data_IF_932348192515
#
_entry.id   IF_932348192515
#
_cell.length_a   1.000
_cell.length_b   1.000
_cell.length_c   1.000
_cell.angle_alpha   90.00
_cell.angle_beta   90.00
_cell.angle_gamma   90.00
#
_symmetry.space_group_name_H-M   'P 1'
#
loop_
_entity.id
_entity.type
_entity.pdbx_description
1 polymer ?
#
# COMPACT_ATOMS: atom_id res chain seq x y z
N UNK A 1 -22.72 3.87 14.43
CA UNK A 1 -21.71 4.07 14.40
C UNK A 1 -20.66 2.77 13.80
N UNK A 2 -20.82 1.29 14.29
CA UNK A 2 -20.46 0.22 14.04
C UNK A 2 -20.89 -0.17 12.65
N UNK A 3 -22.10 -0.48 12.07
CA UNK A 3 -22.37 -0.76 10.70
C UNK A 3 -21.41 -0.32 9.89
N UNK A 4 -20.82 1.02 9.57
CA UNK A 4 -19.81 1.15 8.37
C UNK A 4 -18.63 0.19 8.73
N UNK A 5 -17.91 0.62 10.13
CA UNK A 5 -16.72 0.10 10.30
C UNK A 5 -16.94 -1.83 9.90
N UNK A 6 -17.85 -2.45 10.20
CA UNK A 6 -18.35 -3.97 10.58
C UNK A 6 -18.11 -3.93 8.36
N UNK A 7 -18.50 -3.37 8.06
CA UNK A 7 -18.57 -3.45 6.20
C UNK A 7 -17.47 -3.04 5.74
N UNK A 8 -16.35 -2.17 6.32
CA UNK A 8 -15.02 -1.60 5.55
C UNK A 8 -13.96 -3.23 5.47
N UNK A 9 -14.30 -3.67 7.06
CA UNK A 9 -13.62 -5.18 7.38
C UNK A 9 -14.08 -5.97 6.78
N UNK A 10 -15.23 -6.28 7.09
CA UNK A 10 -15.93 -7.39 5.87
C UNK A 10 -14.66 -7.50 4.07
N UNK A 11 -15.11 -5.80 3.52
CA UNK A 11 -14.47 -5.86 2.18
C UNK A 11 -12.70 -6.52 2.38
N UNK A 12 -12.36 -5.32 3.24
CA UNK A 12 -10.77 -5.88 3.96
C UNK A 12 -10.97 -7.48 3.52
N UNK A 13 -11.23 -8.45 4.22
CA UNK A 13 -11.37 -9.84 4.42
C UNK A 13 -11.31 -10.28 3.32
N UNK A 14 -12.36 -9.74 2.79
CA UNK A 14 -12.70 -10.43 1.05
C UNK A 14 -11.23 -10.06 0.30
N UNK A 15 -10.90 -9.07 -0.04
CA UNK A 15 -10.01 -8.66 -1.10
C UNK A 15 -8.62 -8.59 -0.56
N UNK A 16 -8.32 -9.54 0.73
CA UNK A 16 -6.32 -9.42 1.19
C UNK A 16 -6.12 -10.62 0.16
N UNK A 17 -6.17 -11.15 -0.45
CA UNK A 17 -5.68 -12.26 -1.56
C UNK A 17 -4.73 -12.12 -2.46
N UNK A 18 -4.48 -10.17 -2.60
CA UNK A 18 -3.97 -9.89 -3.88
C UNK A 18 -2.41 -9.44 -3.57
N UNK A 19 -1.52 -9.48 -3.60
CA UNK A 19 -0.41 -8.81 -3.57
C UNK A 19 -0.24 -7.37 -3.21
N UNK A 20 -0.87 -6.28 -4.40
CA UNK A 20 -1.05 -5.20 -4.35
C UNK A 20 -2.07 -4.47 -3.53
N UNK A 21 -3.16 -5.40 -2.54
CA UNK A 21 -4.20 -5.29 -1.60
C UNK A 21 -3.61 -5.43 -0.17
N UNK A 22 -3.96 -4.71 0.58
CA UNK A 22 -3.04 -4.55 1.99
C UNK A 22 -3.88 -5.82 2.80
N UNK A 23 -2.53 -6.75 3.14
CA UNK A 23 -3.05 -7.82 3.86
C UNK A 23 -3.65 -7.79 5.01
N UNK A 24 -5.02 -8.52 5.36
CA UNK A 24 -5.75 -8.83 6.62
C UNK A 24 -4.96 -9.46 7.58
N UNK A 25 -5.13 -9.45 9.05
CA UNK A 25 -4.45 -10.23 9.87
C UNK A 25 -6.00 -10.85 10.81
N UNK A 26 -6.01 -10.29 11.74
CA UNK A 26 -7.07 -10.18 12.60
C UNK A 26 -8.14 -9.03 12.95
N UNK A 27 -9.25 -9.28 13.93
CA UNK A 27 -10.17 -8.46 14.27
C UNK A 27 -9.86 -8.63 15.64
N UNK A 28 -10.01 -7.61 16.67
CA UNK A 28 -9.70 -7.89 18.04
C UNK A 28 -10.41 -7.12 18.42
N UNK A 29 -11.86 -7.11 19.40
CA UNK A 29 -13.08 -6.25 19.86
C UNK A 29 -12.38 -6.06 21.64
N UNK A 30 -12.64 -4.87 21.50
CA UNK A 30 -12.23 -4.52 23.66
C UNK A 30 -12.82 -3.09 24.12
N UNK A 31 -13.91 -3.89 24.57
CA UNK A 31 -14.86 -2.58 25.31
C UNK A 31 -15.58 -1.87 23.73
N UNK A 32 -15.59 -0.75 23.70
CA UNK A 32 -15.99 0.03 22.67
C UNK A 32 -15.24 0.34 21.68
N UNK A 33 -13.75 -0.59 21.62
CA UNK A 33 -12.49 -0.31 20.58
C UNK A 33 -12.90 -1.34 19.62
N UNK A 34 -12.77 -1.08 18.35
CA UNK A 34 -11.86 -2.30 17.52
C UNK A 34 -10.34 -2.46 16.99
N UNK A 35 -9.89 -3.35 17.17
CA UNK A 35 -8.63 -3.44 16.28
C UNK A 35 -8.27 -4.15 15.52
N UNK A 36 -7.80 -3.57 14.63
CA UNK A 36 -7.27 -4.67 13.11
C UNK A 36 -5.67 -4.81 12.69
N UNK A 37 -5.58 -6.25 12.66
CA UNK A 37 -4.02 -6.22 12.80
C UNK A 37 -3.94 -5.88 11.07
N UNK A 38 -3.07 -5.67 10.16
CA UNK A 38 -3.22 -5.23 8.88
C UNK A 38 -1.38 -5.78 8.48
N UNK A 39 -1.06 -5.76 7.30
CA UNK A 39 0.72 -5.96 7.01
C UNK A 39 0.86 -4.49 7.25
N UNK A 40 2.25 -4.55 7.84
CA UNK A 40 2.87 -3.21 8.13
C UNK A 40 3.30 -2.43 6.92
N UNK A 41 3.04 -2.01 6.81
CA UNK A 41 3.23 -0.52 5.58
C UNK A 41 4.10 0.67 5.94
N UNK A 42 5.91 0.92 5.71
CA UNK A 42 6.81 1.96 5.83
C UNK A 42 6.09 3.37 5.68
N UNK A 43 5.16 3.47 4.91
CA UNK A 43 4.62 5.02 4.11
C UNK A 43 3.87 5.10 3.61
N UNK A 44 2.37 6.42 3.93
CA UNK A 44 1.82 6.33 2.12
C UNK A 44 2.13 6.80 1.25
N UNK A 45 2.12 6.83 -0.26
CA UNK A 45 2.62 7.08 -1.62
C UNK A 45 2.37 8.54 -1.93
N UNK A 46 1.43 9.56 -0.66
CA UNK A 46 1.16 10.81 -0.65
C UNK A 46 2.48 10.87 0.23
N UNK A 47 3.07 10.99 1.35
CA UNK A 47 4.13 10.71 1.98
C UNK A 47 5.80 10.91 1.28
N UNK A 48 5.77 9.79 0.68
CA UNK A 48 6.50 9.96 -0.41
C UNK A 48 6.69 11.08 -1.13
N UNK A 49 5.59 11.40 -1.70
CA UNK A 49 5.51 12.57 -3.10
C UNK A 49 5.67 13.66 -2.01
N UNK A 50 5.52 14.07 -1.01
CA UNK A 50 5.77 14.68 -0.07
C UNK A 50 7.40 15.44 0.27
N UNK A 51 7.76 14.35 0.85
CA UNK A 51 9.08 14.03 0.47
C UNK A 51 10.22 14.56 -0.55
N UNK A 52 9.91 13.93 -1.48
CA UNK A 52 10.27 14.20 -2.94
C UNK A 52 9.99 15.87 -3.30
N UNK A 53 9.53 16.15 -3.58
CA UNK A 53 8.58 18.03 -3.52
C UNK A 53 9.43 18.40 -2.98
N UNK A 54 9.89 18.65 -1.33
CA UNK A 54 10.57 19.22 -0.26
C UNK A 54 11.92 18.97 -0.95
N UNK A 55 12.36 17.96 -1.32
CA UNK A 55 14.21 17.68 -1.55
C UNK A 55 14.08 18.63 -3.07
N UNK A 56 13.43 18.54 -3.58
CA UNK A 56 13.60 18.95 -5.40
C UNK A 56 13.66 20.75 -5.10
N UNK A 57 12.43 21.16 -4.22
CA UNK A 57 12.79 22.78 -3.70
C UNK A 57 14.17 22.98 -2.92
N UNK A 58 14.74 21.78 -1.74
CA UNK A 58 15.78 22.06 -1.23
C UNK A 58 17.11 22.15 -2.45
N UNK A 59 17.23 21.65 -3.59
CA UNK A 59 17.94 21.48 -3.99
C UNK A 59 18.42 22.70 -5.43
N UNK A 60 17.59 23.36 -4.99
CA UNK A 60 17.45 24.88 -5.73
C UNK A 60 18.14 24.68 -7.26
N UNK A 61 16.72 24.04 -8.19
CA UNK A 61 16.78 24.20 -9.34
C UNK A 61 18.00 24.96 -10.32
N UNK A 62 18.80 23.39 -9.82
CA UNK A 62 20.31 23.03 -11.15
C UNK A 62 19.30 22.73 -11.81
N UNK A 63 18.73 23.26 -13.16
CA UNK A 63 18.61 23.15 -14.58
C UNK A 63 19.48 22.20 -15.24
N UNK A 64 19.62 20.70 -14.75
CA UNK A 64 19.94 20.04 -15.21
C UNK A 64 18.80 19.46 -15.84
N UNK A 65 17.68 19.93 -16.51
CA UNK A 65 16.59 19.12 -17.36
C UNK A 65 17.33 18.16 -18.13
N UNK A 66 17.27 16.75 -17.35
CA UNK A 66 17.34 15.46 -17.91
C UNK A 66 15.81 15.08 -18.45
N UNK A 67 15.83 15.97 -20.01
CA UNK A 67 14.96 15.58 -20.70
C UNK A 67 14.88 14.03 -21.09
N UNK A 68 14.00 13.30 -20.08
CA UNK A 68 13.49 11.70 -20.24
C UNK A 68 11.73 12.96 -20.13
N UNK A 69 11.38 12.95 -21.22
CA UNK A 69 9.97 13.16 -21.65
C UNK A 69 9.23 11.97 -21.04
N UNK A 70 9.40 10.77 -19.87
CA UNK A 70 8.54 9.48 -20.13
C UNK A 70 8.49 9.71 -18.28
N UNK A 71 7.52 9.18 -17.85
CA UNK A 71 6.90 8.93 -16.61
C UNK A 71 7.97 7.62 -16.07
N UNK A 72 8.87 7.60 -14.97
CA UNK A 72 9.95 6.95 -14.75
C UNK A 72 9.99 5.26 -14.58
N UNK A 73 10.72 4.45 -14.32
CA UNK A 73 10.27 3.36 -14.47
C UNK A 73 9.75 2.70 -13.31
N UNK A 74 10.15 3.49 -11.93
CA UNK A 74 9.58 3.29 -10.66
C UNK A 74 8.37 3.37 -10.78
N UNK A 75 7.79 5.11 -11.39
CA UNK A 75 6.09 5.40 -11.23
C UNK A 75 5.91 4.50 -12.20
N UNK A 76 5.66 3.94 -13.36
CA UNK A 76 4.85 2.93 -14.26
C UNK A 76 5.13 1.67 -13.41
N UNK A 77 6.35 1.65 -12.58
CA UNK A 77 5.80 -0.02 -11.91
C UNK A 77 4.46 -0.04 -10.72
N UNK A 78 4.97 1.58 -10.19
CA UNK A 78 3.93 1.74 -9.19
C UNK A 78 2.60 1.72 -9.32
N UNK A 79 2.48 2.49 -10.79
CA UNK A 79 1.11 2.62 -11.66
C UNK A 79 0.74 1.47 -11.90
N UNK A 80 1.37 0.46 -12.08
CA UNK A 80 0.99 -1.13 -13.01
C UNK A 80 0.13 -1.70 -11.51
N UNK A 81 1.05 -1.48 -10.58
CA UNK A 81 0.79 -2.32 -9.27
C UNK A 81 -0.37 -1.87 -8.56
N UNK A 82 -0.61 -0.73 -8.54
CA UNK A 82 -2.42 0.38 -8.25
C UNK A 82 -2.76 -0.62 -8.66
N UNK A 83 -3.30 -0.35 -10.28
CA UNK A 83 -4.04 -0.88 -10.89
C UNK A 83 -4.44 -2.31 -10.92
N UNK A 84 -3.53 -2.82 -10.75
CA UNK A 84 -3.53 -4.69 -10.64
C UNK A 84 -4.15 -4.97 -9.22
N UNK A 85 -4.01 -4.03 -8.14
CA UNK A 85 -5.09 -4.30 -7.14
C UNK A 85 -6.24 -3.37 -6.93
N UNK A 86 -6.71 -2.42 -7.61
CA UNK A 86 -7.89 -2.07 -8.23
C UNK A 86 -8.51 -2.94 -9.10
N UNK A 87 -8.06 -3.59 -9.82
CA UNK A 87 -8.56 -4.58 -10.77
C UNK A 87 -9.33 -5.84 -10.19
N UNK A 88 -8.23 -6.73 -8.88
CA UNK A 88 -8.60 -7.40 -8.41
C UNK A 88 -9.98 -7.18 -7.41
N UNK A 89 -10.41 -5.74 -6.76
CA UNK A 89 -10.61 -5.38 -5.93
C UNK A 89 -12.32 -5.35 -7.33
N UNK A 90 -12.14 -4.66 -8.40
CA UNK A 90 -13.48 -4.93 -9.19
C UNK A 90 -13.55 -6.55 -9.41
N UNK A 91 -12.92 -7.33 -9.19
CA UNK A 91 -13.15 -8.96 -9.96
C UNK A 91 -14.22 -8.94 -8.74
N UNK A 92 -13.60 -8.48 -7.42
CA UNK A 92 -14.73 -8.62 -6.40
C UNK A 92 -15.81 -8.31 -6.40
N UNK A 93 -16.16 -7.02 -7.12
CA UNK A 93 -17.43 -6.06 -7.34
C UNK A 93 -17.27 -5.53 -6.31
N UNK A 94 -15.96 -5.02 -5.69
CA UNK A 94 -15.81 -4.21 -4.98
C UNK A 94 -15.44 -2.77 -5.35
N UNK A 95 -15.66 -1.66 -5.10
CA UNK A 95 -15.33 -0.38 -5.71
C UNK A 95 -14.70 0.22 -4.46
N UNK A 96 -13.86 1.20 -4.79
CA UNK A 96 -12.94 1.59 -3.60
C UNK A 96 -13.61 2.63 -3.06
N UNK A 97 -13.80 3.78 -3.73
CA UNK A 97 -14.36 4.85 -3.84
C UNK A 97 -13.15 5.88 -3.41
N UNK A 98 -12.60 5.36 -2.40
CA UNK A 98 -11.71 6.89 -2.05
C UNK A 98 -10.13 6.41 -2.04
N UNK A 99 -10.05 6.06 -3.39
CA UNK A 99 -8.38 6.11 -4.26
C UNK A 99 -7.93 7.56 -4.29
N UNK A 100 -7.02 7.96 -3.31
CA UNK A 100 -5.84 8.70 -3.40
C UNK A 100 -4.95 8.40 -2.40
N UNK A 101 -3.69 9.41 -2.81
CA UNK A 101 -2.61 8.81 -2.60
C UNK A 101 -1.93 8.60 -1.01
N UNK A 102 -2.70 8.85 -0.16
CA UNK A 102 -3.09 8.46 1.02
C UNK A 102 -3.25 7.55 1.85
N UNK A 103 -4.26 6.84 0.90
CA UNK A 103 -5.06 4.97 0.65
C UNK A 103 -4.11 4.29 0.33
N UNK A 104 -2.69 4.56 -0.66
CA UNK A 104 -1.67 3.55 -1.31
C UNK A 104 -0.42 3.58 -0.35
N UNK A 105 -0.37 2.50 0.34
CA UNK A 105 0.93 1.83 1.03
C UNK A 105 1.52 1.18 0.56
N UNK A 106 2.71 1.93 0.96
CA UNK A 106 4.34 1.20 0.56
C UNK A 106 4.70 0.51 1.73
N UNK A 107 4.95 -0.98 1.19
CA UNK A 107 5.68 -1.73 1.66
C UNK A 107 6.89 -2.35 1.33
N UNK A 108 8.02 -2.35 2.53
CA UNK A 108 9.05 -3.50 2.35
C UNK A 108 9.07 -4.64 1.89
N UNK A 109 9.28 -5.51 0.91
CA UNK A 109 9.32 -6.82 0.92
C UNK A 109 10.17 -7.50 1.36
N UNK A 110 10.06 -7.67 2.84
CA UNK A 110 11.05 -8.62 3.63
C UNK A 110 11.63 -9.97 2.63
N UNK A 111 12.70 -9.86 1.78
CA UNK A 111 13.04 -10.87 1.16
C UNK A 111 13.13 -12.12 2.28
N UNK A 112 12.43 -13.34 2.17
CA UNK A 112 12.61 -14.17 3.41
C UNK A 112 14.04 -15.13 2.69
N UNK A 113 14.90 -14.33 2.89
CA UNK A 113 16.38 -14.99 3.12
C UNK A 113 16.82 -15.47 4.44
N UNK A 114 17.13 -16.60 4.22
CA UNK A 114 17.09 -17.37 5.76
C UNK A 114 16.03 -17.83 6.83
N UNK A 115 15.69 -18.77 6.89
CA UNK A 115 15.05 -19.95 7.80
C UNK A 115 14.59 -20.92 6.82
N UNK A 116 16.13 -21.83 6.36
CA UNK A 116 16.07 -22.41 5.53
C UNK A 116 17.68 -23.94 6.88
N UNK A 117 17.95 -23.24 7.94
CA UNK A 117 18.94 -24.12 8.43
C UNK A 117 18.15 -23.82 10.25
N UNK A 118 17.48 -24.63 10.43
CA UNK A 118 16.93 -25.19 11.77
C UNK A 118 15.98 -26.33 11.89
N UNK A 119 16.56 -27.56 11.24
CA UNK A 119 15.64 -28.86 11.37
C UNK A 119 16.83 -29.86 10.66
N UNK A 120 17.86 -30.74 11.99
CA UNK A 120 18.58 -31.46 12.17
C UNK A 120 20.02 -30.72 13.17
N UNK A 121 20.04 -31.39 13.89
CA UNK A 121 20.00 -32.44 14.96
C UNK A 121 19.61 -32.37 16.41
#
# INVERSE_FOLDING_TARGET
YHASADREISLLIESDGHPNVVRYFLKEVRGDFVYLALELCDLSLNDLISALGKKLLARGSTGEEEDEEGVSPAAKSALLQIASGVRHLHSLRIVHRDLKPQNILLAQKFKSDTMSDAKGE
#
